data_IF_127905142886
#
_entry.id   IF_127905142886
#
_cell.length_a   1.000
_cell.length_b   1.000
_cell.length_c   1.000
_cell.angle_alpha   90.00
_cell.angle_beta   90.00
_cell.angle_gamma   90.00
#
_symmetry.space_group_name_H-M   'P 1'
#
loop_
_entity.id
_entity.type
_entity.pdbx_description
1 polymer ?
#
# COMPACT_ATOMS: atom_id res chain seq x y z
N UNK A 1 41.40 32.23 -3.87
CA UNK A 1 42.54 30.88 -3.95
C UNK A 1 41.84 29.59 -3.91
N UNK A 2 41.73 29.10 -4.45
CA UNK A 2 41.21 27.79 -4.64
C UNK A 2 42.55 27.18 -3.37
N UNK A 3 41.94 26.32 -2.19
CA UNK A 3 42.79 25.29 -1.45
C UNK A 3 42.64 24.27 -1.89
N UNK A 4 43.95 24.15 -2.62
CA UNK A 4 43.53 22.75 -3.77
C UNK A 4 44.30 20.91 -2.96
N UNK A 5 44.77 21.53 -2.04
CA UNK A 5 45.89 20.85 -1.08
C UNK A 5 45.00 19.99 -0.21
N UNK A 6 44.10 20.37 0.70
CA UNK A 6 43.70 19.84 1.80
C UNK A 6 42.40 18.58 1.52
N UNK A 7 41.78 18.43 0.73
CA UNK A 7 40.95 17.79 0.06
C UNK A 7 41.03 16.21 -0.44
N UNK A 8 42.68 16.23 -0.73
CA UNK A 8 42.75 15.15 -2.02
C UNK A 8 43.38 14.17 -1.13
N UNK A 9 42.99 13.16 -1.34
CA UNK A 9 43.60 12.09 -0.44
C UNK A 9 44.84 11.65 -1.35
N UNK A 10 46.42 11.52 -0.33
CA UNK A 10 47.40 11.00 -0.90
C UNK A 10 47.03 9.39 -1.73
N UNK A 11 46.46 8.89 -1.41
CA UNK A 11 46.78 7.54 -1.97
C UNK A 11 45.54 7.25 -2.90
N UNK A 12 44.50 7.96 -3.29
CA UNK A 12 43.41 8.11 -4.41
C UNK A 12 43.19 10.12 -4.58
N UNK A 13 43.92 9.95 -5.87
CA UNK A 13 44.01 11.74 -6.27
C UNK A 13 42.46 11.96 -6.76
N UNK A 14 42.03 10.91 -7.47
CA UNK A 14 40.56 11.39 -7.93
C UNK A 14 39.32 11.62 -6.30
N UNK A 15 39.48 11.13 -5.68
CA UNK A 15 38.51 11.74 -4.49
C UNK A 15 38.62 12.50 -3.78
N UNK A 16 37.69 13.31 -4.09
CA UNK A 16 37.88 14.73 -2.88
C UNK A 16 37.35 14.17 -1.50
N UNK A 17 38.38 14.64 -0.40
CA UNK A 17 38.50 14.02 0.57
C UNK A 17 38.95 12.99 1.77
N UNK A 18 39.53 11.82 0.41
CA UNK A 18 39.90 10.82 0.78
C UNK A 18 39.42 9.31 0.42
N UNK A 19 39.96 8.30 0.34
CA UNK A 19 38.82 7.07 0.36
C UNK A 19 37.93 7.06 2.06
N UNK A 20 37.26 6.82 2.04
CA UNK A 20 36.61 6.19 3.22
C UNK A 20 37.03 4.82 3.77
N UNK A 21 37.52 4.88 5.10
CA UNK A 21 38.35 3.78 5.35
C UNK A 21 37.56 2.43 5.60
N UNK A 22 36.36 2.62 6.07
CA UNK A 22 35.16 1.55 6.35
C UNK A 22 33.83 2.25 5.30
N UNK A 23 34.33 1.53 3.51
CA UNK A 23 32.82 1.90 3.20
C UNK A 23 32.26 0.72 3.22
N UNK A 24 30.92 1.29 2.86
CA UNK A 24 29.39 -0.37 2.43
C UNK A 24 30.18 -1.10 1.60
N UNK A 25 29.64 -2.24 1.88
CA UNK A 25 30.17 -3.36 1.35
C UNK A 25 28.63 -4.40 0.89
N UNK A 26 29.05 -4.87 -0.53
CA UNK A 26 27.55 -5.22 -0.45
C UNK A 26 27.65 -6.53 0.19
N UNK A 27 28.65 -7.70 0.73
CA UNK A 27 28.15 -8.44 1.32
C UNK A 27 27.75 -8.35 3.00
N UNK A 28 27.59 -7.01 3.12
CA UNK A 28 26.78 -6.09 4.54
C UNK A 28 25.49 -7.34 4.51
N UNK A 29 25.39 -7.79 5.41
CA UNK A 29 23.85 -8.09 5.99
C UNK A 29 23.11 -6.74 6.20
N UNK A 30 22.03 -6.27 5.97
CA UNK A 30 21.31 -5.10 6.45
C UNK A 30 19.93 -5.47 7.36
N UNK A 31 19.69 -6.79 6.60
CA UNK A 31 18.45 -7.22 7.48
C UNK A 31 18.21 -7.84 8.78
N UNK A 32 17.46 -7.06 9.58
CA UNK A 32 17.64 -7.92 10.93
C UNK A 32 16.33 -8.50 11.23
N UNK A 33 16.46 -10.13 12.11
CA UNK A 33 15.77 -10.80 12.35
C UNK A 33 14.79 -10.11 13.93
N UNK A 34 13.72 -9.70 13.56
CA UNK A 34 12.75 -9.73 14.54
C UNK A 34 12.14 -10.82 14.79
N UNK A 35 11.81 -10.81 16.37
CA UNK A 35 10.86 -12.00 17.14
C UNK A 35 9.85 -11.78 16.76
N UNK A 36 9.03 -13.05 16.03
CA UNK A 36 8.03 -13.31 15.69
C UNK A 36 6.21 -13.02 16.15
N UNK A 37 6.70 -12.75 17.90
CA UNK A 37 5.61 -12.12 18.76
C UNK A 37 6.10 -10.32 18.63
N UNK A 38 7.37 -10.02 18.70
CA UNK A 38 6.72 -8.61 18.28
C UNK A 38 6.24 -8.36 17.14
N UNK A 39 6.45 -8.97 15.98
CA UNK A 39 5.50 -8.73 14.43
C UNK A 39 4.53 -9.08 14.13
N UNK A 40 3.68 -10.28 14.99
CA UNK A 40 2.17 -10.46 15.72
C UNK A 40 1.68 -8.90 16.37
N UNK A 41 2.50 -8.58 17.07
CA UNK A 41 2.24 -7.45 17.91
C UNK A 41 1.71 -6.14 17.02
N UNK A 42 2.89 -5.88 16.45
CA UNK A 42 2.73 -4.58 15.55
C UNK A 42 1.77 -4.70 14.70
N UNK A 43 1.53 -6.43 14.40
CA UNK A 43 0.46 -6.12 12.81
C UNK A 43 -0.88 -5.52 13.44
N UNK A 44 -1.43 -6.59 14.65
CA UNK A 44 -2.31 -6.15 15.19
C UNK A 44 -2.95 -5.06 16.14
N UNK A 45 -1.93 -4.12 16.72
CA UNK A 45 -2.02 -2.88 16.68
C UNK A 45 -2.21 -2.16 15.49
N UNK A 46 -1.21 -2.11 14.21
CA UNK A 46 -1.44 -1.61 13.05
C UNK A 46 -2.99 -1.92 12.68
N UNK A 47 -3.56 -3.59 13.01
CA UNK A 47 -5.01 -3.45 12.54
C UNK A 47 -5.87 -3.11 13.32
N UNK A 48 -5.75 -3.02 14.65
CA UNK A 48 -6.69 -1.78 15.13
C UNK A 48 -6.85 -0.37 15.36
N UNK A 49 -5.97 0.23 14.90
CA UNK A 49 -5.97 1.35 14.34
C UNK A 49 -6.53 1.69 13.04
N UNK A 50 -6.76 0.62 12.17
CA UNK A 50 -7.68 0.62 11.32
C UNK A 50 -8.95 0.94 11.52
N UNK A 51 -9.81 0.95 12.20
CA UNK A 51 -11.15 0.82 12.50
C UNK A 51 -11.24 1.89 13.11
N UNK A 52 -10.39 2.95 13.29
CA UNK A 52 -10.73 4.50 13.92
C UNK A 52 -10.47 5.40 13.09
N UNK A 53 -12.11 5.85 13.01
CA UNK A 53 -12.09 6.89 11.45
C UNK A 53 -11.22 8.45 12.18
N UNK A 54 -11.08 8.75 12.94
CA UNK A 54 -9.55 9.88 13.18
C UNK A 54 -8.57 9.62 12.94
N UNK A 55 -8.31 8.30 13.30
CA UNK A 55 -6.27 8.09 12.87
C UNK A 55 -6.53 7.59 11.51
N UNK A 56 -7.33 7.52 10.31
CA UNK A 56 -7.41 7.06 8.76
C UNK A 56 -7.50 8.60 8.53
N UNK A 57 -8.34 9.55 8.96
CA UNK A 57 -8.48 10.82 8.62
C UNK A 57 -7.40 12.05 8.81
N UNK A 58 -6.37 11.68 9.64
CA UNK A 58 -5.19 12.18 10.03
C UNK A 58 -4.02 11.80 9.52
N UNK A 59 -3.82 10.89 8.94
CA UNK A 59 -3.38 9.75 7.85
C UNK A 59 -3.72 10.58 6.49
N UNK A 60 -4.65 11.54 6.09
CA UNK A 60 -4.99 12.17 4.82
C UNK A 60 -5.50 11.48 3.72
N UNK A 61 -6.66 10.08 4.57
CA UNK A 61 -7.21 9.50 3.64
C UNK A 61 -8.81 10.53 3.50
N UNK A 62 -9.67 10.08 2.52
CA UNK A 62 -10.77 10.86 2.81
C UNK A 62 -11.71 9.63 2.29
N UNK A 63 -12.96 9.53 3.39
CA UNK A 63 -14.03 8.53 3.27
C UNK A 63 -15.01 9.69 3.27
N UNK A 64 -16.09 9.27 2.26
CA UNK A 64 -17.44 9.63 1.98
C UNK A 64 -17.92 9.92 3.52
N UNK A 65 -18.86 10.82 4.07
CA UNK A 65 -19.99 10.81 5.45
C UNK A 65 -20.97 9.50 5.44
N UNK A 66 -20.99 8.69 4.49
CA UNK A 66 -22.06 8.27 4.06
C UNK A 66 -21.57 6.62 4.88
N UNK A 67 -20.20 6.24 4.93
CA UNK A 67 -19.52 5.43 5.60
C UNK A 67 -19.71 5.61 7.49
N UNK A 68 -20.46 4.53 7.88
CA UNK A 68 -20.60 4.38 9.58
C UNK A 68 -19.55 4.51 10.31
N UNK A 69 -19.03 2.93 9.60
CA UNK A 69 -17.61 2.40 10.26
C UNK A 69 -16.75 1.56 9.29
N UNK A 70 -15.45 2.19 10.08
CA UNK A 70 -14.41 1.23 9.84
C UNK A 70 -14.27 -0.45 10.27
N UNK A 71 -13.24 -1.39 9.32
CA UNK A 71 -13.00 -1.15 8.64
C UNK A 71 -14.40 -1.74 7.57
N UNK A 72 -13.78 -1.75 6.39
CA UNK A 72 -15.47 -1.52 5.42
C UNK A 72 -15.14 -3.42 4.83
N UNK A 73 -15.71 -4.13 4.95
CA UNK A 73 -16.22 -5.57 4.76
C UNK A 73 -16.79 -5.28 3.74
N UNK A 74 -16.56 -6.32 2.50
CA UNK A 74 -16.93 -6.61 1.15
C UNK A 74 -18.07 -8.03 0.87
N UNK A 75 -19.19 -7.88 0.66
CA UNK A 75 -19.79 -9.13 1.02
C UNK A 75 -19.80 -9.64 -0.70
N UNK A 76 -19.99 -10.94 -1.06
CA UNK A 76 -20.54 -11.17 -2.52
C UNK A 76 -21.71 -10.53 -2.96
N UNK A 77 -21.36 -10.30 -4.06
CA UNK A 77 -21.84 -9.14 -5.18
C UNK A 77 -23.32 -10.11 -5.63
N UNK A 78 -24.12 -9.00 -6.01
CA UNK A 78 -25.31 -9.85 -6.35
C UNK A 78 -25.92 -8.75 -7.41
N UNK A 79 -25.77 -9.50 -9.21
CA UNK A 79 -25.82 -8.72 -10.07
C UNK A 79 -27.21 -9.21 -10.68
N UNK A 80 -28.16 -8.17 -10.44
CA UNK A 80 -29.36 -8.23 -10.83
C UNK A 80 -29.41 -8.35 -12.60
N UNK A 81 -29.52 -9.63 -13.50
CA UNK A 81 -30.29 -8.47 -14.88
C UNK A 81 -31.28 -10.04 -15.38
N UNK A 82 -31.69 -9.20 -15.86
CA UNK A 82 -33.45 -9.30 -16.33
C UNK A 82 -34.92 -9.99 -15.31
N UNK A 83 -34.57 -9.30 -13.99
CA UNK A 83 -35.03 -10.00 -13.03
C UNK A 83 -34.79 -11.38 -12.14
N UNK A 84 -33.40 -11.71 -12.49
CA UNK A 84 -32.88 -13.18 -11.73
C UNK A 84 -31.48 -12.06 -11.01
N UNK A 85 -31.75 -12.86 -9.68
CA UNK A 85 -30.44 -12.35 -9.26
C UNK A 85 -29.43 -13.49 -9.41
N UNK A 86 -28.08 -13.58 -9.48
CA UNK A 86 -27.39 -14.07 -9.94
C UNK A 86 -25.85 -13.73 -8.89
N UNK A 87 -25.74 -14.40 -7.82
CA UNK A 87 -24.82 -14.54 -7.26
C UNK A 87 -23.25 -14.76 -7.55
N UNK A 88 -22.62 -13.46 -7.11
CA UNK A 88 -21.20 -14.14 -7.71
C UNK A 88 -20.33 -13.89 -6.76
N UNK A 89 -19.60 -14.57 -6.27
CA UNK A 89 -18.07 -14.61 -5.56
C UNK A 89 -17.17 -13.20 -6.22
N UNK A 90 -17.15 -12.45 -5.47
CA UNK A 90 -16.34 -11.43 -5.64
C UNK A 90 -14.67 -11.48 -5.76
N UNK A 91 -14.38 -12.63 -5.06
CA UNK A 91 -13.01 -12.86 -5.79
C UNK A 91 -12.77 -13.52 -6.83
N UNK A 92 -13.66 -14.27 -7.40
CA UNK A 92 -13.92 -14.92 -8.83
C UNK A 92 -13.60 -13.74 -9.97
N UNK A 93 -14.00 -12.87 -9.62
CA UNK A 93 -14.16 -11.70 -10.59
C UNK A 93 -12.89 -12.11 -11.79
N UNK A 94 -13.31 -12.31 -13.02
CA UNK A 94 -12.82 -12.75 -14.39
C UNK A 94 -13.08 -12.11 -15.44
N UNK A 95 -13.32 -10.98 -15.85
CA UNK A 95 -14.17 -10.64 -17.00
C UNK A 95 -13.06 -9.08 -17.48
N UNK A 96 -13.58 -8.97 -19.09
CA UNK A 96 -12.51 -7.75 -19.55
C UNK A 96 -12.82 -6.76 -19.33
N UNK A 97 -13.68 -6.43 -18.04
CA UNK A 97 -14.09 -4.52 -17.70
C UNK A 97 -13.83 -4.34 -16.03
N UNK A 98 -13.23 -5.67 -15.59
CA UNK A 98 -12.67 -5.85 -13.92
C UNK A 98 -12.48 -4.67 -13.23
N UNK A 99 -11.59 -3.77 -14.05
CA UNK A 99 -10.71 -3.07 -12.81
C UNK A 99 -12.10 -1.77 -13.28
N UNK A 100 -13.06 -1.38 -14.19
CA UNK A 100 -14.01 -0.47 -14.38
C UNK A 100 -15.08 -0.99 -13.01
N UNK A 101 -15.47 -2.60 -12.89
CA UNK A 101 -16.62 -2.56 -12.02
C UNK A 101 -15.59 -2.29 -10.53
N UNK A 102 -14.78 -2.52 -10.52
CA UNK A 102 -13.44 -2.38 -9.08
C UNK A 102 -14.24 -1.02 -8.77
N UNK A 103 -13.61 -0.51 -9.56
CA UNK A 103 -14.05 1.52 -9.59
C UNK A 103 -15.82 1.53 -9.07
N UNK A 104 -16.59 0.90 -9.84
CA UNK A 104 -17.75 1.38 -9.58
C UNK A 104 -17.94 0.67 -8.14
N UNK A 105 -17.08 -0.40 -7.57
CA UNK A 105 -17.62 -0.42 -6.14
C UNK A 105 -17.32 0.09 -5.07
N UNK A 106 -16.05 0.77 -5.75
CA UNK A 106 -15.60 1.78 -4.73
C UNK A 106 -16.07 2.58 -4.48
N UNK A 107 -16.77 3.48 -5.40
CA UNK A 107 -17.33 4.44 -5.07
C UNK A 107 -18.97 4.23 -4.85
N UNK A 108 -19.51 3.11 -5.19
CA UNK A 108 -20.51 2.69 -4.08
C UNK A 108 -20.11 2.47 -2.77
N UNK A 109 -19.19 2.14 -2.32
CA UNK A 109 -18.83 2.18 -1.03
C UNK A 109 -18.36 3.50 -0.32
N UNK A 110 -18.13 4.57 -1.08
CA UNK A 110 -17.72 6.11 -0.77
C UNK A 110 -15.97 6.24 -0.49
N UNK A 111 -15.73 5.43 -1.02
CA UNK A 111 -14.19 5.45 -1.48
C UNK A 111 -13.75 6.15 -2.68
N UNK A 112 -14.59 6.77 -3.39
CA UNK A 112 -14.11 7.34 -4.75
C UNK A 112 -13.07 8.51 -4.60
N UNK A 113 -13.39 9.27 -3.56
CA UNK A 113 -12.79 10.96 -3.28
C UNK A 113 -11.09 10.01 -2.84
N UNK A 114 -11.34 9.20 -1.74
CA UNK A 114 -9.85 8.74 -1.86
C UNK A 114 -8.85 8.32 -3.06
N UNK A 115 -9.48 7.55 -3.95
CA UNK A 115 -8.76 6.92 -5.38
C UNK A 115 -8.78 7.81 -6.14
N UNK A 116 -9.04 9.16 -6.23
CA UNK A 116 -9.17 10.51 -7.02
C UNK A 116 -7.56 11.20 -6.42
N UNK A 117 -7.64 11.41 -5.12
CA UNK A 117 -6.94 12.00 -4.33
C UNK A 117 -5.16 10.97 -4.58
N UNK A 118 -5.63 9.96 -4.64
CA UNK A 118 -4.51 9.32 -4.89
C UNK A 118 -3.88 9.14 -6.57
N UNK A 119 -4.29 9.50 -7.23
CA UNK A 119 -4.72 9.47 -8.68
C UNK A 119 -3.94 11.27 -8.81
N UNK A 120 -4.40 12.42 -8.22
CA UNK A 120 -4.28 13.56 -8.72
C UNK A 120 -3.21 13.90 -7.32
N UNK A 121 -2.37 13.04 -6.68
CA UNK A 121 -1.36 12.82 -6.14
C UNK A 121 -0.24 12.41 -6.91
N UNK A 122 -0.42 11.83 -7.64
CA UNK A 122 1.07 10.71 -8.44
C UNK A 122 1.40 12.33 -9.05
N UNK A 123 2.86 11.98 -8.39
CA UNK A 123 3.78 13.31 -9.09
C UNK A 123 5.11 12.76 -9.12
N UNK A 124 6.03 13.12 -9.94
CA UNK A 124 7.31 13.00 -10.65
C UNK A 124 8.35 13.26 -9.69
N UNK A 125 9.18 12.14 -9.06
CA UNK A 125 10.32 12.56 -7.90
C UNK A 125 11.28 13.72 -8.72
N UNK A 126 12.38 14.15 -7.72
CA UNK A 126 13.00 15.26 -7.62
C UNK A 126 14.54 14.38 -7.55
N UNK A 127 15.61 14.51 -8.01
CA UNK A 127 16.62 13.99 -7.27
C UNK A 127 16.71 12.37 -7.86
N UNK A 128 18.26 11.75 -7.37
CA UNK A 128 18.50 10.21 -8.12
C UNK A 128 17.55 9.50 -7.95
N UNK A 129 16.47 9.30 -7.42
CA UNK A 129 15.74 8.16 -7.82
C UNK A 129 15.01 8.20 -8.69
N UNK A 130 14.89 9.22 -9.53
CA UNK A 130 14.51 9.25 -11.33
C UNK A 130 14.95 8.55 -11.99
N UNK A 131 16.29 8.41 -11.74
CA UNK A 131 17.80 7.88 -12.62
C UNK A 131 17.60 6.46 -11.98
N UNK A 132 17.21 6.02 -10.73
CA UNK A 132 17.05 4.61 -10.07
C UNK A 132 15.75 4.41 -10.85
N UNK A 133 15.18 4.48 -11.89
CA UNK A 133 13.95 3.52 -11.91
C UNK A 133 12.64 4.35 -11.02
N UNK A 134 12.71 4.80 -10.21
CA UNK A 134 11.39 5.41 -9.46
C UNK A 134 10.71 6.72 -9.80
N UNK A 135 10.62 6.72 -10.90
CA UNK A 135 10.10 7.98 -12.09
C UNK A 135 9.02 8.68 -10.91
N UNK A 136 8.35 8.38 -10.67
CA UNK A 136 6.67 8.47 -9.81
C UNK A 136 6.52 8.28 -8.58
N UNK A 137 6.03 9.21 -7.92
CA UNK A 137 5.51 8.93 -6.47
C UNK A 137 4.02 8.88 -6.45
N UNK A 138 3.31 7.94 -5.97
CA UNK A 138 1.51 7.77 -5.82
C UNK A 138 1.27 8.16 -4.38
N UNK A 139 0.25 8.60 -3.74
CA UNK A 139 0.05 8.54 -2.31
C UNK A 139 -0.17 7.09 -1.73
N UNK A 140 -0.29 6.61 -1.10
CA UNK A 140 -1.31 5.33 -0.22
C UNK A 140 -2.43 5.26 -0.42
N UNK A 141 -3.21 4.46 -1.00
CA UNK A 141 -4.54 4.66 -0.90
C UNK A 141 -5.52 3.24 -0.42
N UNK A 142 -6.56 3.12 -0.38
CA UNK A 142 -7.00 1.76 0.04
C UNK A 142 -6.32 0.67 -0.02
N UNK A 143 -6.05 0.02 0.95
CA UNK A 143 -5.85 -1.56 1.26
C UNK A 143 -6.93 -2.50 1.13
N UNK A 144 -6.73 -3.72 0.19
CA UNK A 144 -7.85 -4.25 -0.31
C UNK A 144 -7.09 -5.86 0.38
N UNK A 145 -7.29 -6.95 1.64
CA UNK A 145 -7.19 -7.37 1.95
C UNK A 145 -8.14 -8.45 1.32
N UNK A 146 -7.53 -9.56 0.59
CA UNK A 146 -8.40 -10.69 -0.07
C UNK A 146 -8.05 -12.17 0.63
N UNK A 147 -8.61 -13.51 0.68
CA UNK A 147 -8.20 -14.70 1.22
C UNK A 147 -7.06 -15.20 -0.16
N UNK A 148 -7.33 -14.86 -1.07
CA UNK A 148 -6.63 -15.31 -2.31
C UNK A 148 -6.46 -14.51 -3.55
N UNK A 149 -4.96 -14.15 -3.84
CA UNK A 149 -4.86 -12.96 -5.09
C UNK A 149 -5.56 -13.38 -6.51
N UNK A 150 -6.77 -13.89 -6.43
CA UNK A 150 -7.40 -14.03 -8.03
C UNK A 150 -7.92 -12.74 -8.77
N UNK A 151 -8.88 -12.80 -9.29
CA UNK A 151 -9.36 -11.89 -10.27
C UNK A 151 -9.46 -10.49 -10.24
N UNK A 152 -10.17 -10.64 -8.57
CA UNK A 152 -10.39 -9.14 -8.00
C UNK A 152 -9.02 -8.49 -7.58
N UNK A 153 -7.78 -9.37 -7.15
CA UNK A 153 -6.81 -8.80 -6.82
C UNK A 153 -6.04 -8.07 -7.59
N UNK A 154 -6.04 -9.03 -9.53
CA UNK A 154 -6.00 -8.23 -10.57
C UNK A 154 -5.89 -6.79 -11.20
N UNK A 155 -7.16 -6.95 -10.79
CA UNK A 155 -8.18 -5.83 -11.23
C UNK A 155 -8.04 -4.65 -10.13
N UNK A 156 -8.24 -4.39 -8.75
CA UNK A 156 -7.79 -3.70 -8.51
C UNK A 156 -6.69 -3.54 -8.19
N UNK A 157 -5.25 -4.26 -8.02
CA UNK A 157 -4.21 -3.40 -8.20
C UNK A 157 -3.42 -2.62 -9.33
N UNK A 158 -4.47 -2.50 -10.06
CA UNK A 158 -4.46 -1.35 -11.38
C UNK A 158 -4.26 -0.11 -11.06
N UNK A 159 -5.21 0.21 -9.77
CA UNK A 159 -5.45 0.97 -9.30
C UNK A 159 -4.77 1.89 -8.33
N UNK A 160 -4.47 3.42 -8.75
CA UNK A 160 -3.63 4.39 -8.18
C UNK A 160 -3.63 4.59 -6.61
N UNK A 161 -2.32 3.56 -6.28
CA UNK A 161 -1.88 4.07 -4.79
C UNK A 161 -2.79 2.43 -3.95
N UNK A 162 -3.42 1.82 -4.75
CA UNK A 162 -4.42 0.51 -4.16
C UNK A 162 -3.33 -0.65 -4.12
N UNK A 163 -3.58 -0.89 -2.74
CA UNK A 163 -2.29 -2.39 -2.76
C UNK A 163 -3.30 -3.61 -2.05
N UNK A 164 -2.98 -4.36 -3.18
CA UNK A 164 -3.90 -6.03 -2.71
C UNK A 164 -3.01 -6.46 -2.21
N UNK A 165 -3.45 -7.59 -0.60
CA UNK A 165 -2.38 -8.36 -0.35
C UNK A 165 -3.73 -9.56 0.23
N UNK A 166 -2.78 -10.89 0.31
CA UNK A 166 -3.64 -12.19 0.31
C UNK A 166 -3.77 -12.08 2.43
N UNK A 167 -4.39 -12.26 2.98
CA UNK A 167 -5.03 -12.28 4.60
C UNK A 167 -3.91 -13.19 5.36
N UNK A 168 -3.28 -14.13 4.59
CA UNK A 168 -1.93 -15.01 5.00
C UNK A 168 -0.80 -14.04 5.20
N UNK A 169 -0.81 -12.89 3.92
CA UNK A 169 0.57 -12.02 3.52
C UNK A 169 0.35 -10.83 4.31
N UNK A 170 -0.75 -10.60 5.37
CA UNK A 170 -1.11 -9.39 5.65
C UNK A 170 0.10 -8.83 6.87
N UNK A 171 0.50 -7.69 6.72
CA UNK A 171 2.22 -7.62 7.52
C UNK A 171 1.79 -5.84 7.92
N UNK A 172 1.98 -5.16 8.69
CA UNK A 172 2.19 -3.74 9.74
C UNK A 172 2.69 -3.11 8.42
N UNK A 173 3.34 -3.42 7.89
CA UNK A 173 3.92 -2.44 6.95
C UNK A 173 3.12 -2.38 5.84
N UNK A 174 1.93 -3.25 5.40
CA UNK A 174 1.28 -3.15 4.67
C UNK A 174 -0.26 -1.81 5.08
N UNK A 175 -0.23 -2.31 6.49
CA UNK A 175 -1.74 -1.45 7.27
C UNK A 175 -1.04 -0.09 7.50
N UNK A 176 0.41 0.10 8.03
CA UNK A 176 0.85 1.35 8.34
C UNK A 176 2.57 1.23 7.33
N UNK A 177 1.75 1.87 5.98
CA UNK A 177 2.94 2.20 4.82
C UNK A 177 3.87 3.54 5.69
N UNK A 178 5.40 3.29 6.14
CA UNK A 178 6.10 4.39 6.05
C UNK A 178 6.17 4.33 7.85
N UNK A 179 5.34 3.36 8.54
CA UNK A 179 5.16 3.85 9.57
C UNK A 179 4.18 4.71 10.67
N UNK A 180 3.30 5.41 9.51
CA UNK A 180 1.98 5.84 10.09
C UNK A 180 0.93 5.14 10.08
N UNK A 181 0.22 4.76 10.92
CA UNK A 181 -0.88 4.68 11.20
C UNK A 181 -2.25 4.85 10.66
N UNK A 182 -3.44 3.77 10.72
CA UNK A 182 -4.51 4.75 9.86
C UNK A 182 -4.48 4.61 8.39
N UNK A 183 -4.35 3.37 7.93
CA UNK A 183 -4.44 3.30 6.85
C UNK A 183 -5.91 2.77 6.36
N UNK A 184 -6.26 2.95 5.22
CA UNK A 184 -8.11 2.85 4.78
C UNK A 184 -7.89 1.19 4.19
N UNK A 185 -8.93 0.53 5.32
CA UNK A 185 -8.53 -1.24 4.99
C UNK A 185 -10.20 -1.33 4.29
N UNK A 186 -9.93 -2.12 4.04
CA UNK A 186 -11.40 -3.24 2.76
C UNK A 186 -10.84 -4.44 2.68
N UNK A 187 -11.45 -4.93 3.56
CA UNK A 187 -11.58 -6.68 3.80
C UNK A 187 -12.75 -7.39 3.06
N UNK A 188 -12.40 -8.75 2.15
CA UNK A 188 -13.51 -9.60 1.83
C UNK A 188 -13.76 -10.48 2.87
N UNK A 189 -15.01 -10.62 3.20
CA UNK A 189 -15.50 -11.49 3.76
C UNK A 189 -14.57 -12.97 4.42
N UNK A 190 -14.20 -13.63 3.30
CA UNK A 190 -13.42 -14.72 2.91
C UNK A 190 -12.20 -14.78 3.71
N UNK A 191 -11.57 -13.23 3.17
CA UNK A 191 -10.34 -12.99 3.87
C UNK A 191 -10.54 -12.73 5.69
N UNK A 192 -11.61 -12.27 6.32
CA UNK A 192 -11.99 -11.88 7.53
C UNK A 192 -11.98 -13.46 8.21
N UNK A 193 -12.48 -14.71 7.92
CA UNK A 193 -12.24 -15.81 8.00
C UNK A 193 -11.05 -16.86 8.25
N UNK A 194 -10.35 -16.23 7.31
CA UNK A 194 -9.01 -16.86 7.50
C UNK A 194 -7.49 -16.00 8.71
N UNK A 195 -8.36 -14.82 8.83
CA UNK A 195 -7.56 -14.29 9.75
C UNK A 195 -7.83 -14.54 11.47
N UNK A 196 -8.68 -14.95 11.63
CA UNK A 196 -9.73 -15.59 12.47
C UNK A 196 -8.18 -17.15 13.06
#
# INVERSE_FOLDING_TARGET
MRRTGQRRGAQNPHTLGGRRAHGPKVEKIWARKLNQKERRLARDSALTATIDMEMVSSRGHRVSDEVDSLPIILGDYVEIKDGKSQEFDIESFNHGSATRKVIAIFNELGLGEDLQRARDGRKVRAGKATMRGRVHKTPKSVLLVVKEKSGLAQAARNLPGVDVVAAKDLNAEDLAPGGDVGRLTVFTKSALEELN
#
